data_IF_496986096068
#
_entry.id   IF_496986096068
#
_cell.length_a   1.000
_cell.length_b   1.000
_cell.length_c   1.000
_cell.angle_alpha   90.00
_cell.angle_beta   90.00
_cell.angle_gamma   90.00
#
_symmetry.space_group_name_H-M   'P 1'
#
loop_
_entity.id
_entity.type
_entity.pdbx_description
1 polymer ?
#
# COMPACT_ATOMS: atom_id res chain seq x y z
N UNK A 1 -14.19 40.47 23.19
CA UNK A 1 -12.25 39.81 23.43
C UNK A 1 -12.57 38.95 23.39
N UNK A 2 -12.80 37.43 22.77
CA UNK A 2 -13.22 36.13 22.71
C UNK A 2 -12.51 35.19 22.50
N UNK A 3 -12.05 34.11 23.50
CA UNK A 3 -11.52 33.12 23.75
C UNK A 3 -11.14 32.38 22.90
N UNK A 4 -9.89 32.03 22.11
CA UNK A 4 -9.86 30.88 20.87
C UNK A 4 -9.45 29.69 21.32
N UNK A 5 -10.28 28.86 22.40
CA UNK A 5 -9.79 27.50 22.15
C UNK A 5 -10.84 26.24 22.15
N UNK A 6 -11.90 26.77 21.44
CA UNK A 6 -12.48 25.51 21.00
C UNK A 6 -12.82 24.86 19.33
N UNK A 7 -12.12 25.19 18.63
CA UNK A 7 -11.91 24.44 17.53
C UNK A 7 -10.72 23.59 16.60
N UNK A 8 -11.21 22.53 17.95
CA UNK A 8 -10.33 21.13 17.40
C UNK A 8 -10.93 20.32 17.49
N UNK A 9 -12.34 19.80 17.84
CA UNK A 9 -12.85 18.44 18.11
C UNK A 9 -13.80 18.48 16.71
N UNK A 10 -13.87 18.76 15.99
CA UNK A 10 -15.24 18.61 14.81
C UNK A 10 -14.69 17.83 13.43
N UNK A 11 -13.13 17.39 13.46
CA UNK A 11 -13.07 16.48 12.01
C UNK A 11 -12.93 15.16 12.29
N UNK A 12 -13.61 14.42 13.32
CA UNK A 12 -13.51 12.85 13.65
C UNK A 12 -14.95 12.51 13.23
N UNK A 13 -15.88 12.75 12.23
CA UNK A 13 -16.91 12.17 12.22
C UNK A 13 -17.73 12.33 10.47
N UNK A 14 -16.51 11.93 9.90
CA UNK A 14 -17.00 11.87 8.35
C UNK A 14 -16.47 10.60 7.98
N UNK A 15 -16.34 9.55 8.66
CA UNK A 15 -15.79 8.18 7.76
C UNK A 15 -16.64 6.69 8.63
N UNK A 16 -17.47 6.68 8.47
CA UNK A 16 -18.61 5.72 8.60
C UNK A 16 -19.84 5.35 7.35
N UNK A 17 -19.71 4.87 6.24
CA UNK A 17 -20.21 3.90 6.81
C UNK A 17 -20.20 3.47 4.92
N UNK A 18 -19.63 2.13 4.45
CA UNK A 18 -19.47 1.58 3.30
C UNK A 18 -19.75 0.14 3.33
N UNK A 19 -21.15 0.05 3.28
CA UNK A 19 -21.41 -1.63 4.01
C UNK A 19 -21.47 -1.79 2.14
N UNK A 20 -20.59 -3.22 2.48
CA UNK A 20 -20.81 -4.06 0.88
C UNK A 20 -21.64 -4.77 1.14
N UNK A 21 -22.52 -4.45 0.01
CA UNK A 21 -23.72 -5.32 0.46
C UNK A 21 -23.82 -6.66 -0.83
N UNK A 22 -24.52 -7.83 -0.26
CA UNK A 22 -23.60 -9.25 -1.31
C UNK A 22 -24.52 -9.23 -2.40
N UNK A 23 -23.68 -10.33 -3.06
CA UNK A 23 -23.91 -10.70 -3.96
C UNK A 23 -25.27 -11.72 -3.98
N UNK A 24 -26.09 -11.28 -4.47
CA UNK A 24 -26.85 -12.51 -4.97
C UNK A 24 -26.78 -13.56 -5.80
N UNK A 25 -26.80 -14.72 -5.10
CA UNK A 25 -26.71 -16.32 -6.39
C UNK A 25 -28.15 -16.65 -6.80
N UNK A 26 -28.18 -17.00 -8.01
CA UNK A 26 -28.93 -18.11 -8.38
C UNK A 26 -30.20 -17.47 -9.55
N UNK A 27 -30.04 -17.73 -10.47
CA UNK A 27 -31.33 -18.29 -11.70
C UNK A 27 -30.52 -18.62 -12.34
N UNK A 28 -30.79 -19.95 -13.03
CA UNK A 28 -30.88 -20.90 -13.97
C UNK A 28 -31.80 -20.53 -14.77
N UNK A 29 -31.39 -20.45 -16.04
CA UNK A 29 -32.53 -20.65 -16.81
C UNK A 29 -31.74 -21.28 -17.85
N UNK A 30 -32.88 -22.94 -18.33
CA UNK A 30 -32.86 -23.86 -19.41
C UNK A 30 -33.13 -23.41 -20.30
N UNK A 31 -32.18 -23.17 -21.73
CA UNK A 31 -33.12 -22.59 -22.86
C UNK A 31 -32.68 -24.31 -23.98
N UNK A 32 -33.09 -25.04 -24.40
CA UNK A 32 -32.51 -26.05 -24.68
C UNK A 32 -32.11 -25.40 -26.19
N UNK A 33 -31.36 -26.71 -27.47
CA UNK A 33 -31.26 -27.28 -28.24
C UNK A 33 -32.43 -27.65 -29.13
N UNK A 34 -32.20 -28.22 -30.39
CA UNK A 34 -31.72 -28.10 -31.43
C UNK A 34 -32.21 -27.11 -32.44
N UNK A 35 -31.03 -27.55 -33.78
CA UNK A 35 -31.37 -27.43 -35.46
C UNK A 35 -29.62 -27.59 -35.92
N UNK A 36 -30.01 -28.59 -36.08
CA UNK A 36 -28.76 -28.85 -37.41
C UNK A 36 -28.87 -28.03 -38.84
N UNK A 37 -27.64 -27.78 -39.09
CA UNK A 37 -27.62 -27.07 -40.58
C UNK A 37 -26.51 -26.74 -41.14
N UNK A 38 -26.19 -28.36 -42.24
CA UNK A 38 -25.12 -28.18 -42.86
C UNK A 38 -23.92 -27.09 -43.62
N UNK A 39 -23.26 -26.69 -44.32
CA UNK A 39 -22.34 -26.27 -44.99
C UNK A 39 -20.83 -26.39 -44.38
N UNK A 40 -20.57 -26.96 -45.78
CA UNK A 40 -19.06 -27.78 -46.28
C UNK A 40 -18.16 -26.85 -46.73
N UNK A 41 -16.86 -26.78 -46.46
CA UNK A 41 -15.76 -26.07 -47.04
C UNK A 41 -15.24 -24.68 -47.24
N UNK A 42 -14.11 -24.52 -46.71
CA UNK A 42 -13.03 -23.56 -47.34
C UNK A 42 -11.95 -23.85 -46.58
N UNK A 43 -10.20 -23.63 -47.07
CA UNK A 43 -9.49 -23.96 -46.46
C UNK A 43 -8.34 -23.69 -46.09
N UNK A 44 -8.34 -23.62 -45.04
CA UNK A 44 -7.24 -23.47 -43.99
C UNK A 44 -6.01 -22.39 -44.45
N UNK A 45 -5.78 -21.40 -43.02
CA UNK A 45 -4.55 -21.04 -42.61
C UNK A 45 -4.63 -21.32 -41.62
N UNK A 46 -3.55 -22.70 -41.36
CA UNK A 46 -2.94 -23.14 -39.73
C UNK A 46 -2.82 -21.86 -38.82
N UNK A 47 -3.46 -21.60 -38.11
CA UNK A 47 -3.41 -21.37 -36.83
C UNK A 47 -3.18 -22.82 -36.27
N UNK A 48 -2.05 -23.06 -35.40
CA UNK A 48 -1.83 -23.83 -34.02
C UNK A 48 -2.68 -23.55 -33.20
N UNK A 49 -3.95 -24.66 -32.70
CA UNK A 49 -4.58 -24.61 -32.15
C UNK A 49 -4.21 -24.17 -30.43
N UNK A 50 -4.05 -23.34 -29.58
CA UNK A 50 -3.93 -23.42 -28.80
C UNK A 50 -4.42 -24.64 -27.78
N UNK A 51 -3.14 -25.43 -26.86
CA UNK A 51 -3.64 -26.79 -26.67
C UNK A 51 -4.79 -26.75 -25.78
N UNK A 52 -5.77 -27.32 -26.23
CA UNK A 52 -6.98 -27.66 -25.86
C UNK A 52 -6.89 -28.13 -23.95
N UNK A 53 -7.95 -26.36 -23.44
CA UNK A 53 -7.44 -26.14 -21.84
C UNK A 53 -8.72 -28.01 -21.48
N UNK A 54 -7.35 -28.90 -20.75
CA UNK A 54 -8.27 -29.93 -20.38
C UNK A 54 -8.42 -28.61 -18.63
N UNK A 55 -9.62 -28.33 -18.61
CA UNK A 55 -10.00 -28.80 -17.22
C UNK A 55 -9.05 -29.29 -16.34
N UNK A 56 -8.72 -28.54 -15.67
CA UNK A 56 -7.71 -29.29 -14.22
C UNK A 56 -8.54 -29.76 -13.62
N UNK A 57 -8.50 -31.27 -13.44
CA UNK A 57 -9.62 -31.76 -12.46
C UNK A 57 -9.60 -31.18 -11.51
N UNK A 58 -10.64 -30.53 -10.51
CA UNK A 58 -10.34 -30.02 -9.69
C UNK A 58 -10.68 -31.17 -8.28
N UNK A 59 -9.29 -30.81 -8.44
CA UNK A 59 -8.81 -32.19 -7.28
C UNK A 59 -9.06 -31.98 -5.62
N UNK A 60 -9.41 -32.72 -5.27
CA UNK A 60 -10.65 -32.71 -3.69
C UNK A 60 -9.69 -31.59 -3.04
N UNK A 61 -10.22 -30.55 -2.72
CA UNK A 61 -9.55 -29.38 -1.80
C UNK A 61 -9.05 -29.92 -0.90
N UNK A 62 -7.60 -29.48 -1.20
CA UNK A 62 -6.41 -30.12 -0.05
C UNK A 62 -6.78 -29.43 0.90
N UNK A 63 -6.61 -30.39 1.37
CA UNK A 63 -6.36 -30.09 3.36
C UNK A 63 -5.61 -29.24 3.33
N UNK A 64 -6.26 -27.62 3.91
CA UNK A 64 -5.55 -27.06 4.85
C UNK A 64 -5.09 -27.84 5.73
N UNK A 65 -3.98 -28.85 5.77
CA UNK A 65 -3.34 -29.04 6.74
C UNK A 65 -2.72 -27.52 7.49
N UNK A 66 -3.43 -27.36 8.44
CA UNK A 66 -3.06 -26.33 9.37
C UNK A 66 -1.80 -26.92 9.78
N UNK A 67 -0.90 -27.05 9.20
CA UNK A 67 0.60 -27.24 9.53
C UNK A 67 0.64 -26.86 10.48
N UNK A 68 0.41 -27.09 11.82
CA UNK A 68 1.20 -26.59 13.20
C UNK A 68 2.54 -26.24 13.02
N UNK A 69 2.10 -24.77 12.31
CA UNK A 69 3.48 -23.97 12.66
C UNK A 69 3.98 -23.30 13.24
N UNK A 70 5.04 -23.99 13.56
CA UNK A 70 5.92 -23.81 14.63
C UNK A 70 6.69 -22.55 14.77
N UNK A 71 7.05 -21.60 15.19
CA UNK A 71 7.42 -20.66 15.61
C UNK A 71 8.23 -20.21 14.37
N UNK A 72 7.92 -19.10 13.28
CA UNK A 72 8.88 -19.08 11.59
C UNK A 72 9.93 -18.62 12.05
N UNK A 73 10.19 -17.84 13.39
CA UNK A 73 11.46 -17.55 13.80
C UNK A 73 12.53 -18.74 13.83
N UNK A 74 11.82 -20.18 14.11
CA UNK A 74 12.76 -21.52 14.27
C UNK A 74 13.09 -21.50 12.36
N UNK A 75 12.68 -21.16 11.02
CA UNK A 75 13.57 -21.34 10.13
C UNK A 75 14.89 -20.40 9.86
N UNK A 76 14.67 -19.34 10.49
CA UNK A 76 15.85 -18.54 10.35
C UNK A 76 17.33 -19.15 10.57
N UNK A 77 18.27 -18.32 10.36
CA UNK A 77 19.63 -18.70 10.79
C UNK A 77 20.44 -18.29 12.20
N UNK A 78 21.01 -19.27 12.77
CA UNK A 78 21.38 -18.95 14.53
C UNK A 78 20.94 -17.57 14.40
N UNK A 79 22.27 -16.79 13.96
CA UNK A 79 22.74 -15.74 14.15
C UNK A 79 21.26 -14.42 14.33
N UNK A 80 20.50 -15.12 13.10
CA UNK A 80 19.42 -13.84 12.42
C UNK A 80 18.53 -14.04 13.71
N UNK A 81 17.97 -15.68 13.97
CA UNK A 81 17.32 -15.85 15.35
C UNK A 81 17.65 -15.02 17.02
N UNK A 82 19.07 -15.30 17.27
CA UNK A 82 19.36 -14.39 18.24
C UNK A 82 19.32 -13.11 17.90
N UNK A 83 19.63 -12.35 17.36
CA UNK A 83 19.40 -10.81 16.84
C UNK A 83 17.84 -10.48 16.85
N UNK A 84 17.40 -11.61 16.39
CA UNK A 84 15.41 -11.48 16.84
C UNK A 84 14.99 -11.42 18.05
N UNK A 85 15.79 -12.13 18.79
CA UNK A 85 15.36 -12.62 20.30
C UNK A 85 15.79 -11.01 21.31
N UNK A 86 16.57 -10.75 20.90
CA UNK A 86 17.56 -9.42 21.23
C UNK A 86 16.86 -8.18 20.95
N UNK A 87 16.07 -7.90 20.12
CA UNK A 87 15.21 -6.74 19.36
C UNK A 87 13.73 -7.65 20.21
N UNK A 88 13.62 -8.56 20.66
CA UNK A 88 12.39 -8.56 21.10
C UNK A 88 12.00 -8.44 22.73
N UNK A 89 13.60 -8.40 23.35
CA UNK A 89 13.56 -8.52 24.66
C UNK A 89 13.73 -7.08 24.88
N UNK A 90 14.55 -6.64 24.29
CA UNK A 90 14.41 -4.38 24.05
C UNK A 90 13.14 -3.77 23.95
N UNK A 91 12.29 -4.47 22.96
CA UNK A 91 11.13 -4.39 22.73
C UNK A 91 9.76 -4.06 24.07
N UNK A 92 10.27 -5.24 24.65
CA UNK A 92 9.40 -5.47 25.96
C UNK A 92 10.08 -5.07 27.10
N UNK A 93 11.62 -5.03 27.21
CA UNK A 93 11.78 -3.88 28.47
C UNK A 93 11.49 -2.49 28.18
N UNK A 94 11.33 -2.02 26.98
CA UNK A 94 10.73 -0.65 26.34
C UNK A 94 9.69 -0.09 26.85
N UNK A 95 8.74 -1.41 26.75
CA UNK A 95 7.43 -1.89 27.38
C UNK A 95 7.37 -2.01 28.47
N UNK A 96 7.88 -2.23 29.09
CA UNK A 96 7.57 -2.51 30.61
C UNK A 96 7.54 -1.10 31.16
N UNK A 97 8.92 -0.35 30.71
CA UNK A 97 9.17 0.78 31.51
C UNK A 97 7.53 1.91 30.74
N UNK A 98 7.08 1.85 29.76
CA UNK A 98 6.39 2.48 29.27
C UNK A 98 4.65 2.55 30.01
N UNK A 99 4.72 0.91 30.20
CA UNK A 99 3.05 0.53 31.54
C UNK A 99 3.54 1.34 33.11
N UNK A 100 4.76 1.34 33.23
CA UNK A 100 5.12 1.59 34.46
C UNK A 100 4.90 3.47 34.84
N UNK A 101 4.85 4.56 33.62
CA UNK A 101 4.39 5.46 32.99
C UNK A 101 2.53 5.59 33.31
N UNK A 102 2.33 4.49 32.25
CA UNK A 102 0.96 4.64 32.15
C UNK A 102 0.01 4.21 33.28
N UNK A 103 0.70 3.54 33.99
CA UNK A 103 0.30 3.34 35.44
C UNK A 103 -0.01 4.63 36.44
N UNK A 104 0.80 5.39 36.03
CA UNK A 104 1.03 6.98 37.15
C UNK A 104 0.11 7.77 36.60
N UNK A 105 0.00 7.77 34.92
CA UNK A 105 -0.67 8.66 34.50
C UNK A 105 -2.45 8.41 34.71
N UNK A 106 -2.58 7.02 35.06
CA UNK A 106 -3.95 6.60 35.48
C UNK A 106 -4.24 6.61 37.05
N UNK A 107 -3.09 7.03 37.79
CA UNK A 107 -3.69 7.32 39.09
C UNK A 107 -3.57 8.71 39.72
N UNK A 108 -2.88 9.48 38.58
CA UNK A 108 -3.37 10.91 38.47
C UNK A 108 -4.55 11.45 37.97
N UNK A 109 -4.97 10.52 36.76
CA UNK A 109 -6.84 10.73 36.16
C UNK A 109 -7.66 10.27 37.33
N UNK A 110 -7.52 9.34 38.14
CA UNK A 110 -8.48 8.94 39.16
C UNK A 110 -7.80 10.05 40.26
N UNK A 111 -7.07 10.26 40.62
CA UNK A 111 -6.93 11.74 41.84
C UNK A 111 -7.52 12.69 41.21
N UNK A 112 -7.25 13.09 40.16
CA UNK A 112 -7.91 14.29 39.18
C UNK A 112 -9.47 14.42 39.54
N UNK A 113 -10.36 13.13 39.05
CA UNK A 113 -11.39 12.75 39.11
C UNK A 113 -12.13 12.92 40.24
N UNK A 114 -11.48 12.46 41.25
CA UNK A 114 -11.47 12.45 42.90
C UNK A 114 -12.18 14.04 43.37
N UNK A 115 -10.79 15.13 42.79
CA UNK A 115 -11.12 16.59 43.43
C UNK A 115 -11.93 17.03 42.81
N UNK A 116 -12.10 16.73 41.41
CA UNK A 116 -13.61 17.27 40.30
C UNK A 116 -14.29 17.59 41.47
N UNK A 117 -15.42 16.13 41.42
CA UNK A 117 -16.26 15.18 42.49
C UNK A 117 -16.59 16.13 43.15
N UNK A 118 -15.49 16.34 44.33
CA UNK A 118 -15.29 17.05 45.56
C UNK A 118 -15.75 18.30 45.19
N UNK A 119 -14.93 19.19 44.27
CA UNK A 119 -15.10 20.72 43.75
C UNK A 119 -16.60 20.83 43.34
N UNK A 120 -17.15 19.63 42.68
CA UNK A 120 -18.97 19.92 41.94
C UNK A 120 -19.70 19.84 43.43
N UNK A 121 -19.40 18.96 44.47
CA UNK A 121 -20.00 18.70 45.75
C UNK A 121 -20.40 20.20 46.18
N UNK A 122 -18.82 20.55 46.62
CA UNK A 122 -18.38 22.03 47.26
C UNK A 122 -19.27 23.27 46.60
N UNK A 123 -19.04 23.03 45.20
CA UNK A 123 -19.97 24.32 44.65
C UNK A 123 -21.39 23.96 44.78
N UNK A 124 -22.10 22.99 44.48
CA UNK A 124 -23.50 22.57 44.98
C UNK A 124 -24.06 23.41 45.73
N UNK A 125 -23.50 22.91 47.06
CA UNK A 125 -23.70 22.80 48.72
C UNK A 125 -23.46 24.68 49.04
N UNK A 126 -22.92 25.44 48.28
CA UNK A 126 -22.31 26.63 48.52
C UNK A 126 -23.33 27.89 48.52
N UNK A 127 -24.59 27.39 49.57
CA UNK A 127 -25.25 28.42 49.95
C UNK A 127 -24.95 29.73 50.83
N UNK A 128 -25.13 30.69 50.03
CA UNK A 128 -24.31 31.90 50.63
C UNK A 128 -23.22 32.45 51.11
N UNK A 129 -21.89 31.08 50.13
CA UNK A 129 -20.63 31.24 50.74
C UNK A 129 -20.00 30.87 52.14
N UNK A 130 -20.65 30.02 52.67
CA UNK A 130 -20.50 29.12 53.77
C UNK A 130 -18.62 28.39 53.38
N UNK A 131 -19.41 27.51 51.98
CA UNK A 131 -17.99 27.10 51.83
C UNK A 131 -16.69 27.64 51.20
N UNK A 132 -16.72 29.23 50.92
CA UNK A 132 -16.25 29.52 49.70
C UNK A 132 -14.48 29.46 50.42
N UNK A 133 -13.98 28.99 51.62
CA UNK A 133 -12.87 28.73 52.14
C UNK A 133 -12.41 27.37 51.36
N UNK A 134 -13.35 26.07 51.79
CA UNK A 134 -13.31 24.83 51.49
C UNK A 134 -13.12 24.70 49.56
N UNK A 135 -13.88 25.94 48.98
CA UNK A 135 -14.21 25.50 47.60
C UNK A 135 -12.73 26.31 47.20
N UNK A 136 -12.21 26.84 47.64
CA UNK A 136 -10.68 28.05 47.23
C UNK A 136 -9.48 26.46 47.38
N UNK A 137 -9.71 25.94 48.66
CA UNK A 137 -8.54 24.74 48.75
C UNK A 137 -8.79 23.55 47.94
N UNK A 138 -10.19 23.05 47.91
CA UNK A 138 -10.41 22.23 46.64
C UNK A 138 -10.27 22.42 45.26
N UNK A 139 -10.04 23.48 44.80
CA UNK A 139 -10.09 24.74 43.40
C UNK A 139 -8.55 24.31 43.38
N UNK A 140 -7.51 24.75 44.02
CA UNK A 140 -6.34 24.44 44.61
C UNK A 140 -5.70 22.91 44.51
N UNK A 141 -6.22 22.15 45.11
CA UNK A 141 -5.92 21.13 44.95
C UNK A 141 -6.60 20.13 43.59
N UNK A 142 -7.61 20.77 42.52
CA UNK A 142 -7.75 20.13 41.53
C UNK A 142 -6.72 21.02 40.41
N UNK A 143 -6.43 22.01 40.17
CA UNK A 143 -5.57 22.36 39.77
C UNK A 143 -3.72 21.83 40.04
N UNK A 144 -3.26 21.32 41.19
CA UNK A 144 -2.10 20.24 41.44
C UNK A 144 -2.67 19.27 40.90
N UNK A 145 -3.64 18.44 41.09
CA UNK A 145 -3.81 16.89 40.42
C UNK A 145 -3.73 17.01 38.98
N UNK A 146 -4.65 18.59 38.19
CA UNK A 146 -4.54 18.73 36.25
C UNK A 146 -3.22 18.53 36.00
N UNK A 147 -2.60 19.32 37.02
CA UNK A 147 -0.91 19.56 36.15
C UNK A 147 0.19 18.47 36.78
N UNK A 148 -0.07 17.84 37.60
CA UNK A 148 0.02 15.50 38.22
C UNK A 148 0.04 15.16 36.43
N UNK A 149 -1.50 15.25 36.36
CA UNK A 149 -1.35 14.39 35.28
C UNK A 149 -1.28 14.65 33.82
N UNK A 150 -0.63 16.24 33.82
CA UNK A 150 0.22 16.60 32.35
C UNK A 150 1.57 15.90 32.59
N UNK A 151 2.00 16.51 33.81
CA UNK A 151 3.33 15.82 33.71
C UNK A 151 3.57 14.34 33.52
N UNK A 152 2.44 13.37 33.97
CA UNK A 152 2.52 11.91 33.57
C UNK A 152 1.98 11.72 32.23
N UNK A 153 1.48 12.49 31.76
CA UNK A 153 0.84 12.40 30.16
C UNK A 153 2.42 12.56 29.75
N UNK A 154 3.11 13.53 29.79
CA UNK A 154 3.88 14.08 29.00
C UNK A 154 5.46 13.27 29.19
N UNK A 155 5.58 12.75 30.51
CA UNK A 155 6.23 11.09 30.61
C UNK A 155 5.90 10.59 29.76
N UNK A 156 4.73 9.79 29.78
CA UNK A 156 3.88 8.74 28.85
C UNK A 156 4.55 8.68 27.56
N UNK A 157 3.85 10.21 26.74
CA UNK A 157 4.10 10.24 25.37
C UNK A 157 5.65 10.45 25.24
N UNK A 158 6.73 10.78 26.15
CA UNK A 158 8.20 10.93 25.65
C UNK A 158 8.45 9.20 25.67
N UNK A 159 8.05 8.33 26.13
CA UNK A 159 8.66 6.66 26.42
C UNK A 159 8.06 6.67 25.52
N UNK A 160 6.81 6.65 25.26
CA UNK A 160 6.06 5.89 24.04
C UNK A 160 6.77 6.57 22.53
N UNK A 161 7.29 7.52 22.28
CA UNK A 161 8.05 8.10 21.16
C UNK A 161 9.76 7.70 21.18
N UNK A 162 10.02 7.54 22.43
CA UNK A 162 11.26 6.32 22.28
C UNK A 162 10.85 4.87 22.17
N UNK A 163 10.23 4.24 22.42
CA UNK A 163 10.02 3.17 22.35
C UNK A 163 9.45 2.47 21.18
N UNK A 164 9.03 3.22 20.18
CA UNK A 164 8.60 3.02 18.99
C UNK A 164 9.09 2.73 17.90
N UNK A 165 10.62 3.54 17.73
CA UNK A 165 10.96 2.87 16.65
C UNK A 165 11.37 1.30 16.63
N UNK A 166 11.77 0.87 17.91
CA UNK A 166 12.06 -0.33 18.79
C UNK A 166 11.25 -1.43 18.08
N UNK A 167 9.99 -1.14 18.50
CA UNK A 167 8.64 -1.74 18.35
C UNK A 167 8.42 -1.93 16.80
N UNK A 168 8.20 -0.84 16.45
CA UNK A 168 8.00 -0.54 14.63
C UNK A 168 9.09 -1.96 14.00
N UNK A 169 10.25 -2.11 14.22
CA UNK A 169 11.47 -3.06 13.67
C UNK A 169 11.00 -4.03 14.04
N UNK A 170 10.39 -4.35 15.24
CA UNK A 170 10.13 -5.78 15.36
C UNK A 170 8.58 -6.40 14.80
N UNK A 171 8.17 -5.17 15.10
CA UNK A 171 6.52 -5.67 14.20
C UNK A 171 6.59 -6.22 12.96
N UNK A 172 7.51 -5.20 11.47
CA UNK A 172 8.36 -5.05 10.29
C UNK A 172 9.00 -6.60 10.39
N UNK A 173 9.93 -6.71 11.53
CA UNK A 173 10.57 -7.73 11.08
C UNK A 173 9.55 -9.12 11.12
N UNK A 174 8.76 -9.43 12.21
CA UNK A 174 7.75 -10.52 12.55
C UNK A 174 6.67 -10.43 11.24
N UNK A 175 6.14 -9.27 10.52
CA UNK A 175 5.29 -9.75 9.39
C UNK A 175 6.13 -10.32 8.17
N UNK A 176 7.44 -9.43 8.11
CA UNK A 176 8.43 -10.15 6.78
C UNK A 176 8.40 -11.63 6.72
N UNK A 177 8.80 -11.93 7.98
CA UNK A 177 9.00 -13.51 8.70
C UNK A 177 7.32 -14.34 8.45
N UNK A 178 6.40 -13.99 8.77
CA UNK A 178 4.97 -14.64 8.63
C UNK A 178 4.53 -14.33 7.19
N UNK A 179 4.74 -13.06 6.66
CA UNK A 179 4.17 -13.20 5.16
C UNK A 179 4.78 -13.75 3.55
N UNK A 180 6.20 -13.48 4.04
CA UNK A 180 7.12 -13.17 2.53
C UNK A 180 8.02 -14.76 2.81
N UNK A 181 9.10 -14.80 3.90
CA UNK A 181 9.91 -15.76 4.24
C UNK A 181 9.34 -17.41 4.71
N UNK A 182 7.33 -17.92 5.17
CA UNK A 182 7.46 -18.79 5.01
C UNK A 182 7.33 -19.69 4.03
N UNK A 183 7.13 -19.08 2.89
CA UNK A 183 7.04 -19.96 1.85
C UNK A 183 8.78 -20.49 1.22
N UNK A 184 9.67 -20.36 1.67
CA UNK A 184 11.15 -20.39 1.49
C UNK A 184 11.90 -21.72 2.69
N UNK A 185 12.41 -22.37 1.78
CA UNK A 185 12.85 -23.86 2.47
C UNK A 185 13.93 -23.19 2.61
N UNK A 186 15.11 -22.46 1.83
CA UNK A 186 15.87 -21.92 2.07
C UNK A 186 16.63 -20.70 2.75
N UNK A 187 16.99 -20.05 3.83
CA UNK A 187 16.82 -18.98 4.12
C UNK A 187 18.73 -18.55 4.42
N UNK A 188 19.40 -17.88 3.29
CA UNK A 188 20.94 -17.56 3.50
C UNK A 188 20.97 -16.63 4.21
N UNK A 189 22.33 -16.44 5.11
CA UNK A 189 22.89 -15.04 5.48
C UNK A 189 23.15 -13.87 4.71
N UNK A 190 23.12 -12.80 4.46
CA UNK A 190 23.85 -11.94 3.75
C UNK A 190 25.21 -12.46 3.95
N UNK A 191 25.82 -11.96 3.01
CA UNK A 191 27.59 -11.88 2.20
C UNK A 191 28.17 -10.79 3.89
N UNK A 192 29.08 -11.21 3.94
CA UNK A 192 29.71 -10.16 5.08
C UNK A 192 30.60 -8.87 4.18
N UNK A 193 29.97 -8.15 4.50
CA UNK A 193 30.25 -7.15 3.76
C UNK A 193 31.49 -6.46 4.74
N UNK A 194 32.58 -5.96 4.19
CA UNK A 194 33.25 -5.14 4.47
C UNK A 194 33.28 -3.42 4.93
N UNK A 195 32.77 -3.81 6.23
CA UNK A 195 32.48 -2.17 6.70
C UNK A 195 33.54 -0.97 6.51
N UNK A 196 33.39 -0.07 5.80
CA UNK A 196 34.19 1.56 6.05
C UNK A 196 34.36 1.48 7.37
N UNK A 197 35.89 1.53 7.70
CA UNK A 197 36.51 2.13 8.95
C UNK A 197 35.73 3.20 9.39
N UNK A 198 35.82 3.95 10.26
CA UNK A 198 35.47 5.26 11.19
C UNK A 198 36.48 6.05 10.35
N UNK A 199 36.27 7.19 9.89
CA UNK A 199 37.52 7.92 9.91
C UNK A 199 37.67 8.85 11.22
N UNK A 200 39.11 9.22 11.22
CA UNK A 200 39.98 10.04 12.19
C UNK A 200 38.71 11.05 12.91
N UNK A 201 38.32 10.53 14.03
CA UNK A 201 37.29 12.00 14.48
C UNK A 201 35.53 11.77 14.11
N UNK A 202 35.39 10.80 13.77
CA UNK A 202 33.80 10.61 13.07
C UNK A 202 33.50 9.80 14.00
N UNK A 203 32.23 10.27 15.06
CA UNK A 203 31.17 9.28 15.47
C UNK A 203 30.41 8.57 15.10
N UNK A 204 29.75 7.67 15.93
CA UNK A 204 29.29 6.13 15.21
C UNK A 204 27.95 6.60 14.96
N UNK A 205 27.32 7.98 15.34
CA UNK A 205 26.08 8.73 14.77
C UNK A 205 26.48 9.34 13.64
N UNK A 206 27.52 10.07 12.97
CA UNK A 206 28.14 10.48 12.10
C UNK A 206 28.14 9.89 10.85
N UNK A 207 28.32 8.35 10.92
CA UNK A 207 28.95 7.31 9.92
C UNK A 207 27.20 6.97 9.98
N UNK A 208 26.43 6.39 10.38
CA UNK A 208 25.15 6.17 10.30
C UNK A 208 24.48 7.28 9.31
N UNK A 209 24.80 8.74 10.17
CA UNK A 209 23.89 9.71 8.79
C UNK A 209 24.81 9.93 7.65
N UNK A 210 26.06 9.56 7.75
CA UNK A 210 26.20 9.76 5.88
C UNK A 210 25.99 8.31 5.24
N UNK A 211 25.20 7.17 5.71
CA UNK A 211 24.74 6.14 5.31
C UNK A 211 23.31 6.01 4.89
N UNK A 212 22.61 6.75 5.59
CA UNK A 212 21.47 7.49 5.73
C UNK A 212 21.39 8.51 4.53
N UNK A 213 22.43 9.00 4.38
CA UNK A 213 22.33 10.32 3.37
C UNK A 213 22.39 9.24 1.83
N UNK A 214 22.60 8.31 1.90
CA UNK A 214 23.26 7.59 0.57
C UNK A 214 21.87 6.50 0.64
N UNK A 215 21.32 6.22 1.13
CA UNK A 215 19.95 5.75 1.26
C UNK A 215 18.86 6.07 0.73
N UNK A 216 18.82 7.53 1.47
CA UNK A 216 18.19 8.79 0.80
C UNK A 216 18.14 9.09 -0.36
N UNK A 217 19.45 9.12 -1.27
CA UNK A 217 20.02 9.15 -2.26
C UNK A 217 19.22 7.98 -3.18
N UNK A 218 19.66 6.91 -3.38
CA UNK A 218 19.75 5.89 -3.87
C UNK A 218 17.47 5.33 -3.91
N UNK A 219 16.76 6.30 -2.88
CA UNK A 219 15.29 6.14 -2.92
C UNK A 219 14.89 7.28 -4.33
N UNK A 220 15.68 8.40 -4.17
CA UNK A 220 15.51 9.44 -4.88
C UNK A 220 15.76 8.98 -6.68
N UNK A 221 17.10 8.23 -6.48
CA UNK A 221 17.14 7.65 -8.27
C UNK A 221 16.53 6.45 -8.36
N UNK A 222 15.99 6.04 -7.27
CA UNK A 222 14.51 5.31 -7.78
C UNK A 222 13.24 5.73 -7.77
N UNK A 223 13.05 6.77 -7.75
CA UNK A 223 11.78 7.58 -7.62
C UNK A 223 11.93 8.36 -9.09
N UNK A 224 13.37 9.03 -9.61
CA UNK A 224 13.94 9.40 -10.66
C UNK A 224 13.79 8.55 -11.77
N UNK A 225 14.16 7.25 -11.66
CA UNK A 225 13.67 6.61 -12.48
C UNK A 225 12.16 6.31 -12.78
N UNK A 226 11.57 5.98 -11.80
CA UNK A 226 9.99 5.80 -12.47
C UNK A 226 9.30 7.03 -12.80
N UNK A 227 9.65 8.37 -12.32
CA UNK A 227 9.33 9.82 -12.87
C UNK A 227 9.40 9.96 -14.07
N UNK A 228 10.71 9.60 -14.46
CA UNK A 228 10.86 9.87 -16.14
C UNK A 228 10.44 9.76 -17.54
N UNK A 229 10.12 10.47 -18.44
CA UNK A 229 9.34 10.24 -19.26
C UNK A 229 9.73 8.66 -20.18
N UNK A 230 8.63 8.56 -20.96
CA UNK A 230 8.11 7.58 -21.82
C UNK A 230 9.52 7.63 -22.86
N UNK A 231 9.93 7.17 -23.69
CA UNK A 231 10.65 7.43 -25.03
C UNK A 231 9.04 7.90 -26.06
N UNK A 232 9.13 8.76 -27.08
CA UNK A 232 8.27 9.73 -27.89
C UNK A 232 7.96 8.01 -28.82
N UNK A 233 9.01 7.10 -29.73
CA UNK A 233 8.70 5.88 -30.27
C UNK A 233 7.90 4.77 -29.22
N UNK A 234 8.20 4.56 -27.77
CA UNK A 234 7.67 3.46 -27.31
C UNK A 234 5.84 4.02 -27.08
N UNK A 235 5.79 5.57 -26.54
CA UNK A 235 4.70 6.45 -26.55
C UNK A 235 3.55 6.29 -27.88
N UNK A 236 4.31 6.72 -29.13
CA UNK A 236 3.88 6.52 -30.65
C UNK A 236 3.50 5.17 -30.91
N UNK A 237 4.29 4.34 -30.71
CA UNK A 237 4.02 2.56 -30.84
C UNK A 237 2.21 1.87 -29.81
N UNK A 238 2.61 2.50 -28.60
CA UNK A 238 1.40 2.56 -27.89
C UNK A 238 0.02 2.80 -28.48
N UNK A 239 0.17 4.55 -28.72
CA UNK A 239 -0.82 5.16 -29.18
C UNK A 239 -1.32 4.83 -30.51
N UNK A 240 -0.73 3.87 -31.71
CA UNK A 240 -0.78 3.31 -33.05
C UNK A 240 -1.82 2.21 -32.61
N UNK A 241 -0.91 1.26 -31.46
CA UNK A 241 -1.56 0.10 -31.53
C UNK A 241 -3.28 0.33 -31.07
N UNK A 242 -3.51 1.34 -29.59
CA UNK A 242 -4.74 1.87 -29.16
C UNK A 242 -5.76 2.12 -30.14
N UNK A 243 -4.95 2.69 -32.00
CA UNK A 243 -5.80 3.24 -32.66
C UNK A 243 -6.24 2.11 -33.25
N UNK A 244 -5.37 1.25 -33.96
CA UNK A 244 -5.71 0.06 -34.90
C UNK A 244 -6.62 -0.83 -34.41
N UNK A 245 -6.42 -1.22 -33.00
CA UNK A 245 -7.69 -1.82 -32.12
C UNK A 245 -9.18 -1.63 -32.21
N UNK A 246 -9.24 0.07 -32.09
CA UNK A 246 -10.52 1.04 -32.15
C UNK A 246 -10.51 0.66 -33.72
N UNK A 247 -9.68 0.80 -34.35
CA UNK A 247 -10.29 1.20 -36.35
C UNK A 247 -10.79 -0.34 -36.18
N UNK A 248 -10.29 -1.40 -35.98
CA UNK A 248 -10.92 -2.87 -35.99
C UNK A 248 -12.09 -2.91 -35.78
N UNK A 249 -12.75 -2.47 -34.38
CA UNK A 249 -14.05 -2.59 -33.77
C UNK A 249 -14.93 -1.54 -34.43
N UNK A 250 -14.43 -0.81 -34.90
CA UNK A 250 -15.20 0.17 -36.14
C UNK A 250 -15.42 -0.01 -37.47
N UNK A 251 -14.66 -1.61 -37.76
CA UNK A 251 -15.08 -1.49 -39.11
C UNK A 251 -16.62 -2.77 -39.21
N UNK A 252 -17.41 -1.72 -40.28
CA UNK A 252 -18.91 -2.34 -40.69
C UNK A 252 -18.59 -3.90 -40.89
N UNK A 253 -19.75 -4.62 -40.61
CA UNK A 253 -19.87 -5.92 -41.40
C UNK A 253 -20.53 -5.69 -42.38
N UNK A 254 -19.93 -6.04 -43.64
CA UNK A 254 -21.43 -6.31 -45.12
C UNK A 254 -21.43 -7.60 -44.99
N UNK A 255 -21.58 -9.09 -44.38
CA UNK A 255 -21.76 -10.04 -44.74
C UNK A 255 -23.30 -9.81 -45.02
N UNK A 256 -23.66 -9.63 -43.77
CA UNK A 256 -25.90 -10.00 -44.30
C UNK A 256 -25.97 -9.49 -45.79
N UNK A 257 -25.34 -8.33 -46.02
CA UNK A 257 -25.99 -8.09 -47.76
C UNK A 257 -25.24 -8.56 -48.29
N UNK A 258 -24.09 -10.00 -48.24
CA UNK A 258 -23.84 -10.40 -49.23
C UNK A 258 -24.72 -12.08 -49.20
N UNK A 259 -25.51 -12.30 -47.74
CA UNK A 259 -26.25 -13.51 -47.44
C UNK A 259 -27.20 -13.23 -47.58
N UNK A 260 -27.75 -12.46 -47.88
CA UNK A 260 -29.89 -11.94 -48.09
C UNK A 260 -29.89 -10.66 -49.04
N UNK A 261 -30.42 -10.54 -49.66
CA UNK A 261 -31.04 -9.68 -50.25
C UNK A 261 -32.00 -8.59 -49.47
N UNK A 262 -32.51 -9.18 -47.79
CA UNK A 262 -32.60 -8.08 -47.02
C UNK A 262 -31.97 -7.44 -45.68
N UNK A 263 -30.61 -8.48 -46.11
CA UNK A 263 -29.47 -7.56 -45.22
C UNK A 263 -29.08 -6.52 -45.32
N UNK A 264 -28.57 -5.97 -44.23
CA UNK A 264 -28.15 -4.33 -43.90
C UNK A 264 -26.68 -4.58 -43.69
N UNK A 265 -26.10 -3.13 -43.41
CA UNK A 265 -24.74 -3.12 -43.09
C UNK A 265 -24.84 -3.05 -41.62
N UNK A 266 -24.21 -4.04 -41.33
CA UNK A 266 -24.23 -4.47 -39.67
C UNK A 266 -22.83 -3.17 -38.91
N UNK A 267 -23.36 -1.97 -38.63
CA UNK A 267 -22.70 -0.82 -38.16
C UNK A 267 -22.42 -1.17 -36.69
N UNK A 268 -20.92 -0.79 -36.32
CA UNK A 268 -20.00 -0.98 -35.07
C UNK A 268 -21.21 -0.39 -33.87
N UNK A 269 -21.45 -1.47 -33.15
CA UNK A 269 -22.77 -1.04 -31.67
C UNK A 269 -21.42 -1.61 -30.41
N UNK A 270 -21.86 -0.42 -29.16
CA UNK A 270 -21.61 -1.01 -28.18
C UNK A 270 -22.74 -0.94 -27.61
N UNK A 271 -22.79 -2.00 -26.60
CA UNK A 271 -23.68 -2.06 -25.33
C UNK A 271 -23.33 -0.91 -24.32
N UNK A 272 -24.52 -0.27 -24.17
CA UNK A 272 -24.47 0.96 -22.75
C UNK A 272 -26.20 0.63 -22.27
N UNK A 273 -25.55 0.49 -20.66
CA UNK A 273 -26.83 0.58 -20.16
C UNK A 273 -26.97 2.18 -19.23
N UNK A 274 -27.54 3.14 -19.42
CA UNK A 274 -27.74 4.08 -18.42
C UNK A 274 -28.39 4.16 -17.35
N UNK A 275 -27.94 4.45 -16.25
CA UNK A 275 -28.30 4.80 -15.39
C UNK A 275 -29.42 6.05 -15.64
N UNK A 276 -30.77 5.96 -15.23
CA UNK A 276 -31.88 6.80 -15.10
C UNK A 276 -31.65 7.57 -13.28
N UNK A 277 -31.93 7.94 -12.99
CA UNK A 277 -31.57 8.68 -11.81
C UNK A 277 -32.62 9.34 -11.66
N UNK A 278 -33.62 9.09 -11.59
CA UNK A 278 -35.01 10.11 -10.99
C UNK A 278 -35.01 10.09 -9.42
N UNK A 279 -35.64 11.26 -8.85
CA UNK A 279 -36.00 12.13 -7.84
C UNK A 279 -35.97 10.46 -6.78
N UNK A 280 -34.84 10.19 -5.92
CA UNK A 280 -34.91 9.34 -4.98
C UNK A 280 -35.21 7.74 -5.34
N UNK A 281 -34.43 7.54 -6.24
CA UNK A 281 -34.77 6.04 -7.09
C UNK A 281 -33.70 6.38 -8.05
N UNK A 282 -32.40 5.52 -8.32
CA UNK A 282 -31.94 4.89 -8.87
C UNK A 282 -32.49 3.22 -9.88
N UNK A 283 -32.86 3.99 -10.99
CA UNK A 283 -33.56 2.95 -12.11
C UNK A 283 -32.02 2.51 -12.96
N UNK A 284 -31.76 1.48 -13.32
CA UNK A 284 -31.32 1.06 -14.78
C UNK A 284 -32.08 1.13 -15.94
N UNK A 285 -31.92 1.71 -16.94
CA UNK A 285 -32.79 1.82 -18.09
C UNK A 285 -31.91 1.12 -19.18
N UNK A 286 -32.18 0.35 -20.10
CA UNK A 286 -31.51 0.01 -21.50
C UNK A 286 -31.52 1.55 -22.40
N UNK A 287 -30.42 1.82 -22.93
CA UNK A 287 -30.81 2.77 -23.80
C UNK A 287 -30.53 2.43 -25.27
N UNK A 288 -31.48 2.41 -25.95
CA UNK A 288 -32.14 2.13 -27.34
C UNK A 288 -32.54 0.88 -27.34
N UNK A 289 -32.97 0.02 -28.54
CA UNK A 289 -33.62 -1.25 -28.86
C UNK A 289 -32.37 -2.11 -28.60
N UNK A 290 -32.72 -2.97 -27.36
CA UNK A 290 -32.19 -3.84 -26.90
C UNK A 290 -30.35 -3.57 -26.14
N UNK A 291 -30.31 -2.28 -25.88
CA UNK A 291 -29.46 -1.82 -25.21
C UNK A 291 -28.30 -1.88 -26.01
N UNK A 292 -28.20 -1.75 -27.25
CA UNK A 292 -27.37 -1.57 -28.59
C UNK A 292 -27.07 0.23 -28.88
N UNK A 293 -25.77 0.79 -28.96
CA UNK A 293 -26.43 2.43 -29.95
C UNK A 293 -25.11 1.83 -30.59
N UNK A 294 -25.18 2.55 -31.88
CA UNK A 294 -24.03 2.46 -32.65
C UNK A 294 -22.66 3.44 -32.51
N UNK A 295 -21.10 3.03 -32.86
CA UNK A 295 -19.96 3.39 -31.73
C UNK A 295 -19.57 4.11 -33.05
N UNK A 296 -20.05 5.57 -32.94
CA UNK A 296 -19.59 6.81 -34.01
C UNK A 296 -18.44 7.03 -33.94
N UNK A 297 -17.76 6.71 -32.96
CA UNK A 297 -15.83 7.28 -32.03
C UNK A 297 -15.52 5.97 -33.38
N UNK A 298 -15.78 4.75 -32.99
CA UNK A 298 -14.73 3.05 -33.60
C UNK A 298 -14.97 3.55 -34.76
N UNK A 299 -16.60 3.83 -35.29
CA UNK A 299 -16.30 4.51 -36.96
C UNK A 299 -15.70 5.21 -37.26
N UNK A 300 -15.70 6.13 -36.89
CA UNK A 300 -14.56 7.56 -37.24
C UNK A 300 -13.26 6.98 -37.31
N UNK A 301 -12.73 6.66 -36.18
CA UNK A 301 -11.50 6.06 -36.30
C UNK A 301 -11.09 4.68 -37.36
N UNK A 302 -11.92 4.18 -37.53
CA UNK A 302 -11.58 3.60 -38.68
C UNK A 302 -12.06 4.14 -40.36
N UNK A 303 -12.66 4.72 -40.30
CA UNK A 303 -12.38 6.08 -41.59
C UNK A 303 -11.02 6.54 -41.71
N UNK A 304 -10.78 7.50 -40.77
CA UNK A 304 -9.56 8.10 -40.35
C UNK A 304 -8.62 7.99 -40.33
N UNK A 305 -7.99 6.14 -39.97
CA UNK A 305 -7.38 5.89 -39.41
C UNK A 305 -5.95 6.58 -39.52
N UNK A 306 -5.12 6.64 -40.75
CA UNK A 306 -4.04 6.81 -40.92
C UNK A 306 -3.68 7.75 -40.35
N UNK A 307 -4.93 9.17 -40.89
CA UNK A 307 -4.81 10.14 -40.34
C UNK A 307 -4.78 10.78 -38.95
N UNK A 308 -5.44 9.92 -37.85
CA UNK A 308 -5.57 10.10 -36.61
C UNK A 308 -3.92 10.02 -36.33
N UNK A 309 -3.12 8.87 -36.48
CA UNK A 309 -2.02 8.18 -36.27
C UNK A 309 -1.16 9.50 -36.74
N UNK A 310 -1.40 9.70 -37.70
CA UNK A 310 -0.31 10.45 -37.79
C UNK A 310 -0.41 12.10 -36.83
N UNK A 311 -1.84 12.44 -36.48
CA UNK A 311 -1.83 13.35 -35.96
C UNK A 311 -1.11 13.27 -34.70
N UNK A 312 -1.38 12.20 -33.85
CA UNK A 312 -1.44 12.06 -32.49
C UNK A 312 0.11 11.79 -32.89
N UNK A 313 0.79 11.26 -33.47
CA UNK A 313 2.76 11.30 -33.35
C UNK A 313 3.52 12.48 -33.40
N UNK A 314 2.90 13.11 -34.48
CA UNK A 314 3.03 14.55 -34.76
C UNK A 314 2.60 15.50 -33.23
N UNK A 315 1.63 15.47 -32.82
CA UNK A 315 1.70 16.21 -31.20
C UNK A 315 2.18 15.17 -29.76
N UNK A 316 3.02 13.84 -30.27
CA UNK A 316 3.59 13.39 -28.89
C UNK A 316 5.24 13.75 -29.56
N UNK A 317 5.98 13.79 -30.53
CA UNK A 317 6.87 14.24 -31.34
C UNK A 317 6.87 15.77 -30.77
N UNK A 318 5.89 16.66 -30.72
CA UNK A 318 5.83 18.11 -30.32
C UNK A 318 6.26 18.42 -28.69
N UNK A 319 5.89 17.30 -27.84
CA UNK A 319 5.72 17.30 -26.32
C UNK A 319 6.64 16.56 -25.95
N UNK A 320 6.85 15.40 -26.47
CA UNK A 320 8.15 14.38 -26.06
C UNK A 320 9.49 15.11 -25.25
N UNK A 321 9.82 14.56 -24.05
CA UNK A 321 11.46 14.92 -23.89
C UNK A 321 12.45 13.28 -23.78
N UNK A 322 12.57 13.35 -25.49
CA UNK A 322 13.40 11.91 -25.47
C UNK A 322 14.75 11.96 -24.65
N UNK A 323 15.19 13.36 -24.30
CA UNK A 323 16.30 13.53 -23.74
C UNK A 323 16.76 13.10 -22.21
N UNK A 324 15.68 12.95 -21.53
CA UNK A 324 15.57 12.21 -20.10
C UNK A 324 14.73 11.10 -20.31
N UNK A 325 14.37 10.39 -21.05
CA UNK A 325 13.11 9.45 -21.15
C UNK A 325 14.15 8.23 -20.72
N UNK A 326 13.35 7.66 -20.40
CA UNK A 326 13.65 5.81 -19.79
C UNK A 326 12.93 5.31 -21.02
N UNK A 327 13.44 4.05 -21.36
CA UNK A 327 12.87 2.77 -22.32
C UNK A 327 12.54 1.95 -20.81
N UNK A 328 11.67 0.67 -21.33
CA UNK A 328 10.79 0.02 -20.88
C UNK A 328 12.30 -0.93 -19.59
N UNK A 329 13.16 -1.28 -20.57
CA UNK A 329 14.61 -2.33 -20.05
C UNK A 329 15.14 -1.22 -19.51
N UNK A 330 15.59 -0.06 -20.09
CA UNK A 330 16.27 1.11 -18.94
C UNK A 330 15.81 1.33 -17.57
N UNK A 331 14.38 1.53 -17.62
CA UNK A 331 13.61 2.36 -16.14
C UNK A 331 14.09 0.97 -15.25
N UNK A 332 13.37 -0.38 -15.46
CA UNK A 332 13.39 -1.77 -15.04
C UNK A 332 14.69 -1.59 -14.39
N UNK A 333 15.91 -1.30 -15.24
CA UNK A 333 17.67 -1.86 -14.63
C UNK A 333 17.80 -0.71 -13.92
N UNK A 334 17.32 0.63 -14.34
CA UNK A 334 17.65 2.13 -12.95
C UNK A 334 17.25 1.83 -11.78
N UNK A 335 15.86 1.29 -11.34
CA UNK A 335 15.15 0.79 -10.75
C UNK A 335 15.90 -0.15 -9.30
N UNK A 336 16.21 -1.42 -10.47
CA UNK A 336 16.96 -2.31 -9.49
C UNK A 336 18.26 -2.12 -9.38
N UNK A 337 18.94 -1.50 -9.87
CA UNK A 337 20.20 -0.58 -9.65
C UNK A 337 20.14 0.19 -8.20
N UNK A 338 19.04 0.64 -8.34
CA UNK A 338 18.67 1.90 -7.20
C UNK A 338 18.29 1.42 -5.54
N UNK A 339 17.47 -0.29 -6.01
CA UNK A 339 17.03 -0.90 -4.85
C UNK A 339 18.53 -1.24 -4.02
N UNK A 340 19.00 -1.98 -4.99
CA UNK A 340 20.16 -2.60 -4.73
C UNK A 340 21.23 -1.82 -3.99
N UNK A 341 21.50 -0.89 -4.62
CA UNK A 341 22.27 0.58 -4.07
C UNK A 341 21.45 0.77 -2.63
N UNK A 342 20.04 0.90 -2.40
CA UNK A 342 19.65 1.22 -1.29
C UNK A 342 20.12 -0.04 0.34
N UNK A 343 19.52 -1.56 -0.43
CA UNK A 343 19.86 -2.68 0.35
C UNK A 343 21.31 -2.55 1.12
N UNK A 344 22.14 -2.66 -0.55
CA UNK A 344 23.62 -2.71 0.47
C UNK A 344 23.55 -1.39 1.51
N UNK A 345 23.16 0.07 1.29
CA UNK A 345 23.38 0.98 1.97
C UNK A 345 22.97 0.66 3.61
N UNK A 346 21.35 -0.15 3.30
CA UNK A 346 20.88 -0.48 4.63
C UNK A 346 21.71 -1.56 5.05
N UNK A 347 22.50 -2.29 4.34
CA UNK A 347 22.94 -3.50 4.97
C UNK A 347 24.33 -3.05 5.96
N UNK A 348 24.86 -1.65 5.30
CA UNK A 348 26.10 -1.18 5.77
C UNK A 348 25.73 -0.30 7.30
N UNK A 349 24.80 0.38 7.00
CA UNK A 349 23.70 0.70 8.33
C UNK A 349 23.55 0.19 9.57
N UNK A 350 22.96 -0.93 8.94
CA UNK A 350 22.55 -2.08 10.22
C UNK A 350 23.71 -2.51 10.95
N UNK A 351 25.50 -2.86 10.15
CA UNK A 351 26.72 -3.29 10.24
C UNK A 351 27.20 -2.54 11.52
N UNK A 352 26.81 -0.70 10.81
CA UNK A 352 27.72 0.20 11.75
C UNK A 352 26.62 0.26 13.40
N UNK A 353 25.27 0.20 13.00
CA UNK A 353 24.48 -0.03 14.52
C UNK A 353 24.98 -1.17 15.62
N UNK A 354 25.26 -2.42 14.88
CA UNK A 354 25.82 -3.71 15.72
C UNK A 354 27.11 -3.39 16.21
N UNK A 355 28.00 -2.39 15.36
CA UNK A 355 29.36 -2.17 16.14
C UNK A 355 29.03 -1.27 16.86
N UNK A 356 28.17 -0.08 16.56
CA UNK A 356 28.45 0.93 18.24
C UNK A 356 27.39 0.09 19.06
N UNK A 357 26.53 -0.58 18.85
CA UNK A 357 25.82 -1.58 20.07
C UNK A 357 27.02 -1.97 21.01
N UNK A 358 27.96 -2.84 20.07
CA UNK A 358 29.24 -3.68 20.80
C UNK A 358 30.17 -2.68 22.07
N UNK A 359 30.10 -1.23 21.54
CA UNK A 359 31.08 -0.66 21.83
C UNK A 359 30.36 0.37 22.87
N UNK A 360 28.90 -0.33 23.71
CA UNK A 360 28.56 0.78 24.15
C UNK A 360 27.31 1.65 23.95
N UNK A 361 27.63 2.05 22.43
CA UNK A 361 26.38 3.23 21.96
C UNK A 361 25.79 2.87 21.21
N UNK A 362 24.14 3.46 22.12
CA UNK A 362 23.12 2.86 21.08
C UNK A 362 22.64 3.48 20.04
N UNK A 363 22.36 3.24 19.11
CA UNK A 363 22.02 4.23 17.75
C UNK A 363 20.64 3.74 17.64
N UNK A 364 19.51 4.50 17.40
CA UNK A 364 18.21 4.36 17.20
C UNK A 364 18.31 3.75 15.46
N UNK A 365 17.74 2.58 15.33
CA UNK A 365 17.22 1.93 14.20
C UNK A 365 16.28 2.79 13.44
N UNK A 366 16.28 2.40 12.17
CA UNK A 366 14.67 3.56 11.34
C UNK A 366 13.76 3.15 11.25
N UNK A 367 12.84 3.54 11.42
CA UNK A 367 11.32 2.50 11.33
C UNK A 367 10.98 2.09 9.95
N UNK A 368 11.58 2.76 9.17
CA UNK A 368 11.50 1.74 7.41
C UNK A 368 12.40 1.27 7.02
N UNK A 369 13.53 0.83 8.08
CA UNK A 369 14.74 -0.14 7.36
C UNK A 369 14.05 -1.62 6.75
N UNK A 370 15.16 -2.10 6.13
CA UNK A 370 14.63 -3.04 5.33
C UNK A 370 14.50 -4.60 6.27
N UNK A 371 13.83 -5.31 6.84
CA UNK A 371 14.07 -6.21 7.90
C UNK A 371 14.62 -7.43 7.55
N UNK A 372 15.25 -7.78 6.02
CA UNK A 372 16.43 -8.84 5.85
C UNK A 372 17.48 -8.07 5.91
N UNK A 373 17.65 -6.74 5.98
CA UNK A 373 19.23 -6.07 6.43
C UNK A 373 19.33 -6.12 7.92
N UNK A 374 18.63 -5.84 8.58
CA UNK A 374 18.27 -5.98 9.98
C UNK A 374 18.31 -7.06 10.78
N UNK A 375 17.97 -8.71 9.70
CA UNK A 375 18.40 -9.83 10.23
C UNK A 375 19.66 -10.17 10.01
N UNK A 376 20.80 -9.47 8.67
CA UNK A 376 21.22 -10.20 8.15
C UNK A 376 21.38 -11.01 7.28
N UNK A 377 20.18 -10.87 6.01
CA UNK A 377 19.21 -12.17 5.20
C UNK A 377 20.34 -11.71 3.63
N UNK A 378 20.56 -12.63 3.05
CA UNK A 378 20.48 -12.54 1.87
C UNK A 378 19.43 -11.57 0.87
N UNK A 379 20.21 -10.94 -0.20
CA UNK A 379 19.17 -9.97 -1.08
C UNK A 379 18.57 -10.86 -2.28
N UNK A 380 18.60 -12.14 -2.07
CA UNK A 380 18.37 -13.48 -2.72
C UNK A 380 16.66 -13.89 -2.66
N UNK A 381 16.46 -13.36 -0.87
CA UNK A 381 15.19 -13.74 -0.21
C UNK A 381 14.08 -12.29 -0.59
N UNK A 382 13.17 -13.12 -1.28
CA UNK A 382 12.05 -10.89 -1.64
C UNK A 382 11.98 -10.23 -0.78
N UNK A 383 12.19 -9.21 -1.28
CA UNK A 383 11.83 -8.18 -1.05
C UNK A 383 10.28 -7.87 -0.01
N UNK A 384 10.42 -7.00 1.38
CA UNK A 384 9.60 -6.50 2.14
C UNK A 384 8.35 -5.95 0.94
N UNK A 385 7.18 -6.07 0.73
CA UNK A 385 5.84 -5.63 0.38
C UNK A 385 5.43 -4.56 1.24
N UNK A 386 5.26 -3.46 0.89
CA UNK A 386 4.29 -2.24 1.22
C UNK A 386 5.32 -2.05 2.26
N UNK A 387 6.39 -1.37 2.67
CA UNK A 387 7.20 -0.52 3.48
C UNK A 387 7.23 0.61 3.26
#
# INVERSE_FOLDING_TARGET
>A
MSNPFHQLNDLAALAGDNQVHGVPRGLRADVGGPSAGDTTLSTARSFDPAPAYTPLPSGPHGHFAVLNSGDPASRLPPAAREKLRRLKAQANDMGAITRAATDRLFDAQQALQSVEQRVSVLRSNNIAGRNDAALREATAKRDAALAERDHAQAEVDARVERARPVREVVLQVERYIEREIVNYDVIEPAPAISLPGLRKGQSWADAVAEVRARIEKAAADKQAAIDAPWPSDHAKARARAEIEALAEKGTPSVMALLESERGGVEWPSVYRQAGIAMDGYKAVGRVGRDGYVHDPMAFSVWLHKDEIIRRIAAEIDAKADDRSALDPVQRAKKIAQAEQARFEAELVEERIIEQAEENGVVIERRDDCDPRCVLGLSPSLPAPRGL
#
